data_IF_123553630232
#
_entry.id   IF_123553630232
#
_cell.length_a   1.000
_cell.length_b   1.000
_cell.length_c   1.000
_cell.angle_alpha   90.00
_cell.angle_beta   90.00
_cell.angle_gamma   90.00
#
_symmetry.space_group_name_H-M   'P 1'
#
loop_
_entity.id
_entity.type
_entity.pdbx_description
1 polymer ?
#
# COMPACT_ATOMS: atom_id res chain seq x y z
N UNK A 1 53.13 38.15 -15.77
CA UNK A 1 53.23 37.18 -17.21
C UNK A 1 52.04 36.39 -17.82
N UNK A 2 51.24 36.94 -18.53
CA UNK A 2 51.22 37.44 -20.42
C UNK A 2 52.20 35.65 -20.49
N UNK A 3 50.94 35.23 -21.31
CA UNK A 3 49.74 35.76 -22.75
C UNK A 3 48.86 34.21 -22.72
N UNK A 4 47.50 34.27 -23.51
CA UNK A 4 47.07 33.37 -24.45
C UNK A 4 47.11 32.27 -25.11
N UNK A 5 46.42 31.74 -25.69
CA UNK A 5 45.14 32.05 -26.41
C UNK A 5 43.94 30.96 -26.16
N UNK A 6 42.60 31.00 -26.19
CA UNK A 6 42.09 31.90 -26.83
C UNK A 6 41.67 31.06 -28.22
N UNK A 7 40.74 30.54 -28.44
CA UNK A 7 39.44 30.39 -29.50
C UNK A 7 38.16 29.99 -29.27
N UNK A 8 37.05 30.86 -29.03
CA UNK A 8 36.48 31.93 -29.94
C UNK A 8 35.79 30.41 -31.70
N UNK A 9 34.58 31.23 -31.08
CA UNK A 9 33.29 31.58 -32.19
C UNK A 9 32.78 30.95 -33.26
N UNK A 10 30.98 30.97 -32.82
CA UNK A 10 29.93 31.02 -34.02
C UNK A 10 29.39 29.67 -34.95
N UNK A 11 28.20 28.89 -34.10
CA UNK A 11 26.97 29.99 -34.67
C UNK A 11 27.19 29.24 -36.30
N UNK A 12 26.33 28.28 -36.95
CA UNK A 12 25.28 29.16 -37.97
C UNK A 12 24.32 28.12 -37.90
N UNK A 13 22.90 27.87 -37.92
CA UNK A 13 21.73 27.35 -38.25
C UNK A 13 21.34 26.91 -39.63
N UNK A 14 20.97 25.94 -39.81
CA UNK A 14 20.15 25.41 -41.23
C UNK A 14 18.99 24.57 -41.21
N UNK A 15 18.02 24.76 -41.38
CA UNK A 15 16.52 24.50 -41.36
C UNK A 15 15.61 23.85 -42.17
N UNK A 16 15.61 22.84 -42.60
CA UNK A 16 14.88 21.76 -43.95
C UNK A 16 14.73 20.45 -43.63
N UNK A 17 13.33 20.13 -43.86
CA UNK A 17 12.43 19.81 -44.28
C UNK A 17 11.22 19.48 -43.41
N UNK A 18 10.49 19.08 -43.51
CA UNK A 18 9.58 17.97 -42.96
C UNK A 18 9.01 17.36 -44.39
N UNK A 19 8.72 16.13 -44.36
CA UNK A 19 7.26 15.24 -45.23
C UNK A 19 6.30 15.10 -44.78
N UNK A 20 5.60 16.03 -45.53
CA UNK A 20 4.14 15.87 -45.01
C UNK A 20 3.40 14.76 -44.91
N UNK A 21 3.08 13.96 -44.39
CA UNK A 21 1.50 12.64 -44.15
C UNK A 21 0.95 13.12 -43.32
N UNK A 22 0.20 13.54 -44.05
CA UNK A 22 -1.89 13.87 -43.77
C UNK A 22 -1.93 12.54 -43.88
N UNK A 23 -2.11 11.56 -42.52
CA UNK A 23 -3.42 10.99 -42.58
C UNK A 23 -4.58 11.08 -41.89
N UNK A 24 -5.66 11.35 -42.62
CA UNK A 24 -6.88 11.67 -42.12
C UNK A 24 -6.98 10.78 -40.70
N UNK A 25 -7.56 11.56 -39.81
CA UNK A 25 -7.97 10.99 -38.09
C UNK A 25 -9.19 11.17 -38.48
N UNK A 26 -9.83 10.04 -39.10
CA UNK A 26 -11.35 9.80 -39.00
C UNK A 26 -12.16 10.10 -37.11
N UNK A 27 -12.28 10.97 -37.07
CA UNK A 27 -13.07 11.34 -35.65
C UNK A 27 -14.32 10.35 -35.61
N UNK A 28 -14.17 9.33 -35.12
CA UNK A 28 -15.23 8.13 -34.92
C UNK A 28 -15.82 8.79 -33.35
N UNK A 29 -16.42 9.49 -33.03
CA UNK A 29 -17.31 9.75 -31.67
C UNK A 29 -18.04 8.19 -31.09
N UNK A 30 -17.10 7.56 -30.24
CA UNK A 30 -17.40 6.15 -29.62
C UNK A 30 -18.44 6.84 -28.54
N UNK A 31 -19.75 6.98 -28.79
CA UNK A 31 -20.21 6.84 -27.54
C UNK A 31 -20.59 5.57 -27.18
N UNK A 32 -19.58 5.95 -25.57
CA UNK A 32 -19.77 4.46 -24.87
C UNK A 32 -20.64 4.59 -23.94
N UNK A 33 -22.10 4.14 -24.62
CA UNK A 33 -23.18 3.93 -23.87
C UNK A 33 -22.62 2.41 -22.30
N UNK A 34 -22.66 3.43 -21.44
CA UNK A 34 -22.72 2.79 -19.88
C UNK A 34 -23.95 1.71 -19.34
N UNK A 35 -23.94 0.68 -20.07
CA UNK A 35 -25.13 -0.02 -19.09
C UNK A 35 -25.01 -0.58 -17.80
N UNK A 36 -25.71 -0.30 -16.52
CA UNK A 36 -25.43 -1.12 -15.56
C UNK A 36 -25.97 -2.04 -15.96
N UNK A 37 -25.46 -3.11 -15.64
CA UNK A 37 -25.46 -4.46 -15.52
C UNK A 37 -25.95 -4.72 -13.92
N UNK A 38 -26.99 -5.25 -14.12
CA UNK A 38 -27.38 -5.44 -12.14
C UNK A 38 -27.14 -6.94 -12.11
N UNK A 39 -26.70 -7.09 -10.55
CA UNK A 39 -26.52 -8.53 -10.26
C UNK A 39 -27.91 -9.65 -10.90
N UNK A 40 -27.82 -10.89 -11.01
CA UNK A 40 -28.73 -11.41 -11.18
C UNK A 40 -28.90 -12.21 -9.80
N UNK A 41 -30.04 -12.27 -9.74
CA UNK A 41 -30.66 -12.99 -7.99
C UNK A 41 -30.38 -14.79 -7.93
N UNK A 42 -29.62 -15.12 -7.14
CA UNK A 42 -29.44 -16.54 -7.01
C UNK A 42 -30.61 -17.68 -6.56
N UNK A 43 -30.39 -18.65 -7.48
CA UNK A 43 -31.94 -18.73 -7.79
C UNK A 43 -32.01 -20.03 -6.36
N UNK A 44 -31.31 -20.33 -5.34
CA UNK A 44 -30.95 -21.83 -4.60
C UNK A 44 -31.97 -20.49 -3.12
N UNK A 45 -33.35 -20.29 -3.61
CA UNK A 45 -34.22 -19.43 -2.23
C UNK A 45 -35.20 -21.00 -2.26
N UNK A 46 -35.19 -21.96 -0.89
CA UNK A 46 -36.36 -22.67 -1.00
C UNK A 46 -37.84 -21.89 -0.74
N UNK A 47 -38.38 -21.93 -1.81
CA UNK A 47 -39.58 -21.78 -2.04
C UNK A 47 -40.57 -23.13 -0.94
N UNK A 48 -41.67 -22.53 -0.26
CA UNK A 48 -42.85 -23.07 0.42
C UNK A 48 -42.32 -23.51 2.20
N UNK A 49 -42.87 -22.89 2.68
CA UNK A 49 -43.78 -23.32 3.66
C UNK A 49 -44.50 -22.45 4.34
N UNK A 50 -46.12 -22.67 3.79
CA UNK A 50 -46.98 -22.45 3.93
C UNK A 50 -47.75 -23.12 5.17
N UNK A 51 -47.90 -21.90 6.41
CA UNK A 51 -48.52 -22.79 7.54
C UNK A 51 -47.83 -22.07 8.66
N UNK A 52 -48.71 -21.81 9.42
CA UNK A 52 -48.56 -20.74 10.93
C UNK A 52 -48.31 -19.91 10.87
N UNK A 53 -49.32 -18.78 10.55
CA UNK A 53 -49.85 -17.63 10.39
C UNK A 53 -50.69 -17.75 11.26
N UNK A 54 -50.71 -17.96 12.46
CA UNK A 54 -51.26 -18.19 14.26
C UNK A 54 -50.74 -17.95 14.87
N UNK A 55 -51.18 -16.29 15.83
CA UNK A 55 -51.12 -16.18 17.10
C UNK A 55 -50.01 -15.42 16.90
N UNK A 56 -48.94 -15.12 17.15
CA UNK A 56 -47.83 -13.53 18.40
C UNK A 56 -48.14 -12.72 18.30
N UNK A 57 -49.34 -11.42 18.59
CA UNK A 57 -50.47 -10.43 18.59
C UNK A 57 -50.94 -10.82 19.78
N UNK A 58 -50.67 -11.80 21.24
CA UNK A 58 -51.20 -11.62 22.47
C UNK A 58 -50.56 -9.93 22.99
N UNK A 59 -51.37 -9.07 22.79
CA UNK A 59 -50.69 -7.85 23.32
C UNK A 59 -49.66 -7.49 24.30
N UNK A 60 -48.68 -7.03 23.55
CA UNK A 60 -47.55 -6.77 24.47
C UNK A 60 -47.61 -5.74 25.09
N UNK A 61 -47.47 -5.30 25.95
CA UNK A 61 -48.11 -3.99 26.45
C UNK A 61 -46.63 -3.01 26.25
N UNK A 62 -47.31 -1.61 25.81
CA UNK A 62 -46.42 -0.93 24.90
C UNK A 62 -45.16 -0.29 25.71
N UNK A 63 -45.33 -0.62 27.27
CA UNK A 63 -44.11 -0.77 28.14
C UNK A 63 -43.38 -1.88 27.87
N UNK A 64 -43.53 -2.93 28.25
CA UNK A 64 -42.70 -3.86 27.84
C UNK A 64 -42.36 -4.07 26.36
N UNK A 65 -42.95 -3.42 25.13
CA UNK A 65 -42.17 -3.59 23.89
C UNK A 65 -40.97 -2.17 24.09
N UNK A 66 -41.40 -1.40 24.72
CA UNK A 66 -39.86 -0.06 24.78
C UNK A 66 -38.91 -0.58 25.99
N UNK A 67 -39.30 -1.40 26.71
CA UNK A 67 -38.07 -2.61 27.70
C UNK A 67 -37.43 -2.68 27.24
N UNK A 68 -37.84 -3.90 25.78
CA UNK A 68 -37.34 -4.88 25.21
C UNK A 68 -36.28 -4.24 23.79
N UNK A 69 -37.07 -3.23 23.28
CA UNK A 69 -36.19 -2.44 22.43
C UNK A 69 -34.63 -1.73 23.47
N UNK A 70 -35.13 -1.11 24.47
CA UNK A 70 -33.91 -0.68 25.12
C UNK A 70 -32.94 -1.90 25.21
N UNK A 71 -33.28 -2.83 26.02
CA UNK A 71 -32.40 -3.56 26.46
C UNK A 71 -31.83 -4.35 25.46
N UNK A 72 -32.16 -4.85 23.47
CA UNK A 72 -31.68 -4.95 22.61
C UNK A 72 -30.37 -3.62 22.22
N UNK A 73 -31.11 -2.73 22.19
CA UNK A 73 -30.13 -1.64 22.06
C UNK A 73 -29.12 -1.57 22.50
N UNK A 74 -29.06 -1.63 23.98
CA UNK A 74 -27.52 -2.11 25.14
C UNK A 74 -27.23 -3.32 24.81
N UNK A 75 -27.36 -4.47 24.31
CA UNK A 75 -27.41 -5.20 24.21
C UNK A 75 -26.07 -5.63 22.70
N UNK A 76 -26.15 -4.57 21.82
CA UNK A 76 -26.04 -4.76 20.73
C UNK A 76 -24.90 -3.66 20.68
N UNK A 77 -24.15 -3.24 21.77
CA UNK A 77 -22.94 -2.56 22.01
C UNK A 77 -21.60 -3.68 22.71
N UNK A 78 -21.85 -4.75 21.33
CA UNK A 78 -20.47 -5.54 22.44
C UNK A 78 -20.13 -5.90 20.84
N UNK A 79 -18.77 -5.05 20.93
CA UNK A 79 -17.38 -5.82 20.13
C UNK A 79 -17.26 -5.87 18.78
N UNK A 80 -16.77 -4.97 18.10
CA UNK A 80 -16.29 -5.32 16.99
C UNK A 80 -14.81 -4.74 17.59
N UNK A 81 -14.05 -6.51 17.16
CA UNK A 81 -12.63 -6.28 17.47
C UNK A 81 -11.96 -5.48 16.48
N UNK A 82 -11.34 -4.73 16.42
CA UNK A 82 -10.44 -3.81 15.48
C UNK A 82 -9.95 -5.10 14.49
N UNK A 83 -10.54 -4.28 12.95
CA UNK A 83 -9.95 -5.15 12.01
C UNK A 83 -8.53 -5.09 11.63
N UNK A 84 -7.24 -6.10 11.97
CA UNK A 84 -6.61 -6.22 11.57
C UNK A 84 -6.19 -5.15 10.40
N UNK A 85 -5.03 -4.26 10.21
CA UNK A 85 -4.64 -3.34 8.86
C UNK A 85 -4.89 -3.84 7.69
N UNK A 86 -5.54 -3.75 6.43
CA UNK A 86 -5.00 -4.69 5.54
C UNK A 86 -3.58 -4.64 5.23
N UNK A 87 -3.58 -6.15 4.92
CA UNK A 87 -2.55 -6.75 4.47
C UNK A 87 -2.17 -6.81 3.02
N UNK A 88 -1.46 -7.08 2.33
CA UNK A 88 -0.86 -7.03 0.83
C UNK A 88 -1.09 -8.27 0.53
N UNK A 89 -1.02 -8.48 -0.71
CA UNK A 89 -1.17 -10.18 -1.67
C UNK A 89 -0.33 -9.81 -2.97
N UNK A 90 -0.36 -8.53 -2.89
CA UNK A 90 0.36 -8.60 -4.25
C UNK A 90 1.48 -7.27 -4.33
N UNK A 91 2.25 -7.34 -5.14
CA UNK A 91 3.77 -6.55 -5.75
C UNK A 91 3.37 -5.14 -6.21
N UNK A 92 3.69 -3.97 -4.67
CA UNK A 92 3.13 -2.74 -5.22
C UNK A 92 4.35 -1.90 -5.78
N UNK A 93 4.27 -1.02 -5.89
CA UNK A 93 5.89 -0.17 -6.70
C UNK A 93 5.04 1.25 -6.65
N UNK A 94 4.89 1.91 -5.61
CA UNK A 94 4.36 3.19 -5.37
C UNK A 94 5.00 4.13 -4.25
N UNK A 95 5.27 5.91 -4.98
CA UNK A 95 5.77 6.62 -3.99
C UNK A 95 7.09 6.30 -3.70
N UNK A 96 8.02 5.51 -4.81
CA UNK A 96 9.52 4.97 -4.50
C UNK A 96 10.34 5.95 -4.04
N UNK A 97 10.31 7.25 -4.19
CA UNK A 97 11.36 8.25 -3.76
C UNK A 97 10.37 9.02 -2.38
N UNK A 98 9.97 8.54 -1.77
CA UNK A 98 9.07 9.00 -0.72
C UNK A 98 9.14 8.16 0.47
N UNK A 99 9.41 8.76 1.48
CA UNK A 99 8.74 7.90 2.97
C UNK A 99 7.16 7.27 3.12
N UNK A 100 6.77 7.73 2.03
CA UNK A 100 5.14 6.79 1.82
C UNK A 100 5.39 5.64 0.83
N UNK A 101 6.63 5.28 0.93
CA UNK A 101 6.81 4.05 -0.05
C UNK A 101 6.16 2.79 -0.12
N UNK A 102 5.47 2.27 -0.97
CA UNK A 102 4.89 0.97 -1.15
C UNK A 102 5.85 0.00 -2.14
N UNK A 103 6.90 -1.03 -1.79
CA UNK A 103 7.49 -1.79 -2.53
C UNK A 103 7.27 -2.69 -2.15
N UNK A 104 7.09 -4.32 -2.83
CA UNK A 104 6.65 -5.24 -2.76
C UNK A 104 5.06 -5.29 -2.16
N UNK A 105 5.24 -6.54 -1.06
CA UNK A 105 4.29 -6.65 -0.30
C UNK A 105 4.50 -6.21 1.30
N UNK A 106 5.79 -6.04 1.47
CA UNK A 106 6.75 -5.70 2.73
C UNK A 106 7.07 -4.35 2.76
N UNK A 107 7.72 -3.83 1.85
CA UNK A 107 8.54 -2.55 2.26
C UNK A 107 7.42 -1.45 2.26
N UNK A 108 6.95 -1.30 3.56
CA UNK A 108 6.57 0.48 4.02
C UNK A 108 5.82 0.57 5.35
N UNK A 109 5.91 1.54 6.11
CA UNK A 109 5.40 2.01 7.24
C UNK A 109 4.06 1.82 7.16
N UNK A 110 3.62 0.90 8.17
CA UNK A 110 2.17 -0.05 8.20
C UNK A 110 1.79 -0.35 6.84
N UNK A 111 2.62 -0.66 6.18
CA UNK A 111 2.37 -1.77 5.00
C UNK A 111 3.32 -3.18 4.94
N UNK A 112 2.26 -4.14 4.98
CA UNK A 112 3.00 -5.60 5.56
C UNK A 112 2.13 -6.29 4.53
N UNK A 113 2.59 -7.77 3.93
CA UNK A 113 2.07 -8.45 3.38
C UNK A 113 1.28 -9.46 4.29
N UNK A 114 0.67 -10.13 3.50
CA UNK A 114 -0.35 -11.06 4.31
C UNK A 114 0.62 -12.37 4.34
N UNK A 115 -0.03 -12.67 5.93
CA UNK A 115 0.34 -14.37 6.18
C UNK A 115 0.17 -15.58 4.95
N UNK A 116 1.54 -16.11 4.92
CA UNK A 116 2.11 -16.92 4.18
C UNK A 116 2.49 -16.49 2.58
N UNK A 117 2.17 -15.10 2.53
CA UNK A 117 2.92 -14.55 1.23
C UNK A 117 4.08 -14.66 0.86
N UNK A 118 4.44 -15.27 -0.24
CA UNK A 118 6.01 -14.80 -0.78
C UNK A 118 6.58 -13.54 -1.10
N UNK A 119 7.35 -12.96 -0.58
CA UNK A 119 8.27 -11.67 -0.92
C UNK A 119 8.06 -11.54 -2.61
N UNK A 120 7.98 -10.78 -3.44
CA UNK A 120 8.24 -10.05 -5.19
C UNK A 120 9.61 -10.50 -5.32
N UNK A 121 10.73 -9.68 -4.16
CA UNK A 121 12.00 -10.13 -4.85
C UNK A 121 12.86 -10.01 -3.25
N UNK A 122 14.04 -10.14 -3.24
CA UNK A 122 15.49 -10.20 -2.05
C UNK A 122 15.07 -8.74 -1.34
N UNK A 123 14.41 -7.71 -2.02
CA UNK A 123 14.72 -6.41 -1.16
C UNK A 123 13.14 -6.76 -0.47
N UNK A 124 11.99 -6.75 -1.13
CA UNK A 124 10.99 -7.39 -0.19
C UNK A 124 11.50 -8.37 0.97
N UNK A 125 11.80 -9.31 0.38
CA UNK A 125 12.19 -10.25 1.90
C UNK A 125 12.99 -9.54 2.48
N UNK A 126 14.13 -9.15 2.76
CA UNK A 126 14.66 -8.03 3.81
C UNK A 126 13.57 -7.52 4.66
N UNK A 127 11.96 -6.62 4.25
CA UNK A 127 11.16 -5.89 4.33
C UNK A 127 10.31 -6.94 5.49
N UNK A 128 10.57 -7.91 4.94
CA UNK A 128 9.13 -9.35 5.62
C UNK A 128 10.17 -9.52 6.81
N UNK A 129 11.28 -9.41 6.48
CA UNK A 129 12.13 -9.78 7.70
C UNK A 129 12.11 -8.84 9.22
N UNK A 130 12.53 -7.60 8.34
CA UNK A 130 12.13 -6.77 9.42
C UNK A 130 10.85 -6.52 10.20
N UNK A 131 9.63 -6.29 9.21
CA UNK A 131 8.44 -6.52 9.90
C UNK A 131 8.07 -7.50 10.88
N UNK A 132 9.23 -8.67 10.81
CA UNK A 132 8.70 -9.45 12.33
C UNK A 132 9.45 -9.51 12.82
N UNK A 133 10.86 -8.63 12.43
CA UNK A 133 11.46 -8.57 13.71
C UNK A 133 10.85 -7.32 14.45
N UNK A 134 10.39 -6.38 14.29
CA UNK A 134 9.28 -4.82 15.18
C UNK A 134 8.51 -5.74 15.54
N UNK A 135 7.46 -6.67 15.13
CA UNK A 135 6.86 -7.06 15.60
C UNK A 135 7.08 -7.98 16.68
N UNK A 136 8.26 -8.69 17.08
CA UNK A 136 8.71 -9.27 18.04
C UNK A 136 9.38 -8.40 18.91
N UNK A 137 10.11 -7.65 18.64
CA UNK A 137 10.89 -6.87 19.02
C UNK A 137 10.54 -5.54 19.71
N UNK A 138 9.11 -4.99 18.96
CA UNK A 138 8.96 -3.26 19.07
C UNK A 138 9.72 -2.28 17.72
N UNK A 139 8.66 -1.72 17.62
CA UNK A 139 9.07 -0.79 16.29
C UNK A 139 9.93 0.44 16.75
N UNK A 140 10.60 0.51 17.84
CA UNK A 140 11.57 1.65 18.09
C UNK A 140 13.16 0.62 18.13
N UNK A 141 13.41 -1.17 17.66
CA UNK A 141 14.35 -1.42 17.75
C UNK A 141 15.32 -1.32 17.03
N UNK A 142 16.21 -0.59 17.33
CA UNK A 142 17.55 -0.56 16.35
C UNK A 142 18.47 -1.50 16.26
N UNK A 143 18.26 -2.51 16.70
CA UNK A 143 18.56 -4.32 16.27
C UNK A 143 18.18 -4.48 15.28
N UNK A 144 16.80 -4.05 14.90
CA UNK A 144 16.08 -4.74 14.07
C UNK A 144 16.42 -3.89 12.48
N UNK A 145 16.14 -2.14 12.42
CA UNK A 145 16.49 -1.21 11.72
C UNK A 145 17.78 -1.64 11.02
N UNK A 146 19.19 -1.73 11.88
CA UNK A 146 20.27 -2.00 11.86
C UNK A 146 20.36 -3.59 10.95
N UNK A 147 20.09 -4.40 11.32
CA UNK A 147 19.37 -5.71 10.51
C UNK A 147 19.15 -5.62 8.65
N UNK A 148 18.22 -4.80 9.14
CA UNK A 148 17.40 -4.54 7.90
C UNK A 148 18.03 -3.75 6.98
N UNK A 149 19.25 -2.33 7.53
CA UNK A 149 19.91 -2.03 6.38
C UNK A 149 21.38 -2.70 5.87
N UNK A 150 21.47 -4.10 7.10
CA UNK A 150 22.94 -4.77 6.70
C UNK A 150 21.90 -5.80 5.09
N UNK A 151 20.75 -5.91 5.34
CA UNK A 151 20.32 -6.52 4.33
C UNK A 151 20.42 -6.41 3.50
N UNK A 152 19.91 -4.92 2.85
CA UNK A 152 19.80 -4.02 1.45
C UNK A 152 21.34 -4.16 1.31
N UNK A 153 22.25 -3.94 1.92
CA UNK A 153 23.26 -3.65 1.63
C UNK A 153 23.72 -5.15 0.90
N UNK A 154 23.47 -6.55 1.14
CA UNK A 154 23.95 -7.56 1.00
C UNK A 154 23.13 -7.94 -0.52
N UNK A 155 21.92 -7.17 -0.77
CA UNK A 155 21.24 -6.89 -1.81
C UNK A 155 21.71 -6.42 -3.21
N UNK A 156 22.27 -4.89 -2.44
CA UNK A 156 23.04 -3.73 -3.41
C UNK A 156 23.94 -4.64 -4.31
N UNK A 157 24.81 -5.27 -3.18
CA UNK A 157 26.34 -5.73 -3.44
C UNK A 157 25.57 -7.39 -4.66
N UNK A 158 24.98 -7.61 -4.58
CA UNK A 158 24.28 -8.83 -5.36
C UNK A 158 24.29 -8.17 -7.40
N UNK A 159 23.53 -6.99 -6.97
CA UNK A 159 23.58 -6.55 -8.05
C UNK A 159 22.45 -7.48 -9.05
N UNK A 160 21.47 -7.61 -8.49
CA UNK A 160 20.18 -8.15 -8.77
C UNK A 160 19.38 -6.89 -9.10
N UNK A 161 18.68 -7.24 -10.05
CA UNK A 161 17.65 -6.00 -10.43
C UNK A 161 16.05 -6.08 -9.98
N UNK A 162 15.85 -5.61 -9.22
CA UNK A 162 13.93 -5.96 -8.21
C UNK A 162 12.93 -6.12 -9.40
N UNK A 163 11.92 -6.52 -9.07
CA UNK A 163 11.00 -7.11 -9.81
C UNK A 163 10.35 -5.81 -10.77
N UNK A 164 10.69 -4.27 -10.39
CA UNK A 164 9.72 -3.38 -10.98
C UNK A 164 10.81 -2.58 -11.38
N UNK A 165 10.57 -2.08 -12.77
CA UNK A 165 11.14 -0.92 -13.49
C UNK A 165 10.87 0.70 -13.04
N UNK A 166 9.46 0.79 -11.96
CA UNK A 166 9.03 1.46 -12.20
C UNK A 166 9.61 2.20 -10.86
N UNK A 167 10.14 1.41 -9.82
CA UNK A 167 10.66 1.54 -8.53
C UNK A 167 12.26 1.14 -8.46
N UNK A 168 13.35 1.14 -9.12
CA UNK A 168 14.50 0.57 -9.06
C UNK A 168 15.05 0.45 -7.85
N UNK A 169 16.03 -0.69 -7.70
CA UNK A 169 17.10 -0.58 -6.54
C UNK A 169 17.16 0.55 -5.72
N UNK A 170 17.75 0.86 -6.91
CA UNK A 170 18.73 1.98 -6.29
C UNK A 170 17.89 3.35 -5.58
N UNK A 171 16.63 3.67 -5.87
CA UNK A 171 15.74 4.85 -5.40
C UNK A 171 15.19 4.39 -4.41
N UNK A 172 15.05 2.87 -4.67
CA UNK A 172 13.83 2.04 -3.55
C UNK A 172 14.62 2.40 -2.00
N UNK A 173 15.47 1.24 -2.19
CA UNK A 173 16.99 1.68 -1.22
C UNK A 173 17.53 2.72 -0.82
N UNK A 174 17.49 3.59 -1.58
CA UNK A 174 18.09 4.55 -0.83
C UNK A 174 16.58 5.37 0.21
N UNK A 175 15.52 5.36 -0.37
CA UNK A 175 14.69 5.89 0.50
C UNK A 175 14.43 5.07 1.82
N UNK A 176 14.65 4.01 1.47
CA UNK A 176 14.01 2.93 2.85
C UNK A 176 15.46 3.12 4.11
N UNK A 177 16.87 3.72 3.22
CA UNK A 177 17.92 3.51 4.23
C UNK A 177 17.66 4.80 4.85
N UNK A 178 17.13 5.83 4.29
CA UNK A 178 16.98 7.32 4.71
C UNK A 178 15.93 6.75 6.13
N UNK A 179 14.96 6.17 5.79
CA UNK A 179 13.63 6.28 6.81
C UNK A 179 14.41 5.37 7.81
N UNK A 180 14.77 4.22 7.77
CA UNK A 180 15.95 3.58 8.61
C UNK A 180 16.75 4.43 9.30
N UNK A 181 17.60 5.46 9.17
CA UNK A 181 18.10 6.27 9.60
C UNK A 181 17.34 7.26 11.11
N UNK A 182 16.47 7.69 10.13
CA UNK A 182 15.61 8.28 11.34
C UNK A 182 15.03 7.44 12.67
N UNK A 183 14.85 6.14 12.01
CA UNK A 183 14.31 5.09 12.44
C UNK A 183 15.01 4.90 13.92
N UNK A 184 16.21 4.98 13.61
CA UNK A 184 17.70 4.88 14.96
C UNK A 184 17.83 6.01 15.68
N UNK A 185 17.66 7.34 14.88
CA UNK A 185 17.89 8.38 15.67
C UNK A 185 16.78 8.11 16.76
N UNK A 186 15.62 8.52 16.23
CA UNK A 186 14.04 8.33 16.77
C UNK A 186 14.20 7.46 18.57
N UNK A 187 14.83 6.39 17.99
CA UNK A 187 14.92 5.21 19.17
C UNK A 187 15.91 5.72 20.22
N UNK A 188 16.89 6.11 19.80
CA UNK A 188 17.98 6.45 20.80
C UNK A 188 17.37 7.66 21.88
N UNK A 189 16.36 8.39 21.20
CA UNK A 189 16.21 9.69 21.47
C UNK A 189 15.01 9.41 22.56
N UNK A 190 14.47 8.47 21.98
CA UNK A 190 13.28 7.88 23.19
C UNK A 190 13.68 7.25 24.62
N UNK A 191 14.50 6.11 24.40
CA UNK A 191 15.44 5.73 25.29
C UNK A 191 15.90 6.70 26.21
N UNK A 192 16.68 7.59 25.92
CA UNK A 192 17.16 8.71 26.90
C UNK A 192 15.92 9.46 27.96
N UNK A 193 14.83 9.87 27.08
CA UNK A 193 13.70 9.93 28.05
C UNK A 193 12.68 9.38 28.39
N UNK A 194 13.26 8.00 29.13
CA UNK A 194 13.13 6.66 29.74
C UNK A 194 13.55 6.85 30.83
N UNK A 195 15.24 7.47 31.01
CA UNK A 195 16.05 6.85 32.07
C UNK A 195 16.24 8.35 32.88
N UNK A 196 14.96 9.39 32.66
CA UNK A 196 15.43 10.30 33.54
C UNK A 196 14.45 10.96 34.31
#
# INVERSE_FOLDING_TARGET
MRRHSSDSVREHNERAHAPDVSLTVAAHTMTFTWTPSQPRPDPSWPSNQSGQRENMYEAMSPRRALLAILLAVALASASSAPQPPPCSRSCAALNCDSLGIRYGKYCGVGWSGCDGEEPCDDLDACCRDHDRCVERKGMMSVKCHEKFKNCMRKVKKAGKVGFSKKCPYEMAMATMTQGMDMAIILSQLGTQKVEL
#
